data_IF_585982150489
#
_entry.id   IF_585982150489
#
_cell.length_a   1.000
_cell.length_b   1.000
_cell.length_c   1.000
_cell.angle_alpha   90.00
_cell.angle_beta   90.00
_cell.angle_gamma   90.00
#
_symmetry.space_group_name_H-M   'P 1'
#
loop_
_entity.id
_entity.type
_entity.pdbx_description
1 polymer ?
#
# COMPACT_ATOMS: atom_id res chain seq x y z
N UNK A 1 49.56 -41.63 79.46
CA UNK A 1 49.79 -40.18 80.59
C UNK A 1 49.29 -39.38 80.17
N UNK A 2 48.68 -39.14 81.33
CA UNK A 2 47.85 -37.81 82.26
C UNK A 2 46.23 -37.35 80.65
N UNK A 3 45.10 -37.31 81.23
CA UNK A 3 44.57 -37.49 82.46
C UNK A 3 44.20 -35.65 82.50
N UNK A 4 43.19 -35.15 82.31
CA UNK A 4 42.38 -34.49 83.23
C UNK A 4 41.16 -33.55 82.32
N UNK A 5 39.80 -33.61 83.05
CA UNK A 5 39.05 -33.25 84.06
C UNK A 5 37.65 -32.47 83.35
N UNK A 6 36.44 -33.01 83.09
CA UNK A 6 35.40 -32.68 84.12
C UNK A 6 35.18 -31.24 84.42
N UNK A 7 34.10 -30.62 83.24
CA UNK A 7 33.71 -29.35 84.45
C UNK A 7 32.22 -29.47 83.75
N UNK A 8 31.13 -29.97 84.60
CA UNK A 8 29.60 -29.70 84.25
C UNK A 8 29.27 -28.65 84.62
N UNK A 9 28.33 -27.54 84.09
CA UNK A 9 27.71 -26.85 84.59
C UNK A 9 26.35 -26.22 83.61
N UNK A 10 25.34 -26.58 84.77
CA UNK A 10 23.98 -26.43 84.21
C UNK A 10 23.85 -25.09 84.29
N UNK A 11 23.02 -24.54 83.45
CA UNK A 11 21.76 -23.16 83.76
C UNK A 11 20.81 -23.13 82.39
N UNK A 12 19.77 -23.75 82.80
CA UNK A 12 18.39 -23.47 82.70
C UNK A 12 18.23 -22.64 81.72
N UNK A 13 16.98 -22.94 80.99
CA UNK A 13 16.29 -22.33 80.31
C UNK A 13 16.06 -21.00 79.39
N UNK A 14 15.42 -20.80 78.45
CA UNK A 14 14.48 -19.87 77.96
C UNK A 14 13.73 -20.65 76.57
N UNK A 15 12.47 -20.84 76.96
CA UNK A 15 11.64 -21.04 76.05
C UNK A 15 11.11 -20.16 74.85
N UNK A 16 11.64 -20.19 73.88
CA UNK A 16 11.32 -19.11 72.78
C UNK A 16 10.62 -19.79 72.14
N UNK A 17 9.55 -20.01 71.89
CA UNK A 17 8.98 -20.45 70.41
C UNK A 17 8.97 -19.67 69.24
N UNK A 18 9.74 -19.54 68.39
CA UNK A 18 9.68 -19.09 67.30
C UNK A 18 8.73 -19.98 66.23
N UNK A 19 7.97 -19.40 65.89
CA UNK A 19 6.99 -19.55 65.02
C UNK A 19 7.38 -19.35 63.39
N UNK A 20 8.30 -20.70 62.74
CA UNK A 20 9.24 -20.62 61.88
C UNK A 20 7.73 -20.74 60.49
N UNK A 21 7.72 -19.59 60.15
CA UNK A 21 6.47 -19.19 59.29
C UNK A 21 7.65 -19.77 57.75
N UNK A 22 7.21 -20.66 57.11
CA UNK A 22 7.67 -21.40 56.13
C UNK A 22 6.89 -20.90 55.23
N UNK A 23 7.55 -19.74 54.43
CA UNK A 23 7.34 -18.90 52.98
C UNK A 23 8.13 -19.81 52.24
N UNK A 24 6.24 -20.71 51.99
CA UNK A 24 6.18 -21.31 50.55
C UNK A 24 6.42 -20.32 49.34
N UNK A 25 7.56 -20.17 48.54
CA UNK A 25 7.27 -19.11 47.39
C UNK A 25 6.80 -20.53 46.54
N UNK A 26 5.66 -19.99 46.62
CA UNK A 26 4.78 -20.20 45.44
C UNK A 26 5.63 -19.50 44.35
N UNK A 27 6.25 -20.41 43.36
CA UNK A 27 6.61 -20.14 42.44
C UNK A 27 5.69 -19.96 41.28
N UNK A 28 4.91 -18.72 41.20
CA UNK A 28 3.66 -18.75 40.18
C UNK A 28 4.50 -18.56 39.05
N UNK A 29 4.00 -19.96 38.72
CA UNK A 29 4.32 -20.40 36.82
C UNK A 29 3.17 -19.11 36.20
N UNK A 30 3.86 -18.02 35.60
CA UNK A 30 2.89 -17.02 35.18
C UNK A 30 2.41 -17.93 33.83
N UNK A 31 1.47 -18.23 33.98
CA UNK A 31 0.54 -19.34 32.64
C UNK A 31 1.28 -18.57 31.58
N UNK A 32 1.81 -19.06 30.65
CA UNK A 32 2.30 -18.43 29.56
C UNK A 32 1.04 -17.98 28.85
N UNK A 33 1.57 -16.87 27.72
CA UNK A 33 0.64 -16.08 27.61
C UNK A 33 -0.38 -17.08 26.67
N UNK A 34 -2.08 -17.39 26.39
CA UNK A 34 -2.54 -18.06 25.55
C UNK A 34 -2.25 -17.59 24.13
N UNK A 35 -1.93 -18.99 23.71
CA UNK A 35 -1.67 -19.00 21.95
C UNK A 35 -2.63 -17.99 21.46
N UNK A 36 -2.63 -16.73 21.08
CA UNK A 36 -3.85 -15.68 20.51
C UNK A 36 -4.63 -17.02 19.41
N UNK A 37 -5.66 -17.17 19.48
CA UNK A 37 -6.84 -17.80 19.17
C UNK A 37 -7.03 -17.19 17.81
N UNK A 38 -7.61 -17.93 16.32
CA UNK A 38 -7.68 -16.99 15.02
C UNK A 38 -8.57 -15.53 15.48
N UNK A 39 -9.83 -15.91 16.24
CA UNK A 39 -10.58 -14.44 16.76
C UNK A 39 -9.63 -13.28 17.05
N UNK A 40 -8.77 -13.48 18.37
CA UNK A 40 -7.83 -12.82 18.55
C UNK A 40 -6.67 -12.05 16.92
N UNK A 41 -6.31 -12.85 16.62
CA UNK A 41 -5.10 -13.10 15.25
C UNK A 41 -6.05 -11.98 14.68
N UNK A 42 -7.28 -12.33 13.97
CA UNK A 42 -8.67 -11.87 13.33
C UNK A 42 -8.86 -10.18 13.87
N UNK A 43 -9.11 -10.25 15.03
CA UNK A 43 -8.81 -8.68 15.93
C UNK A 43 -7.61 -8.27 15.24
N UNK A 44 -6.70 -7.99 15.74
CA UNK A 44 -5.66 -7.90 15.52
C UNK A 44 -4.91 -7.54 14.47
N UNK A 45 -5.51 -8.35 13.40
CA UNK A 45 -5.49 -7.86 12.09
C UNK A 45 -6.60 -6.34 11.11
N UNK A 46 -7.49 -6.85 11.52
CA UNK A 46 -8.60 -5.92 11.77
C UNK A 46 -8.42 -4.31 12.01
N UNK A 47 -7.56 -4.12 13.76
CA UNK A 47 -6.90 -3.33 13.70
C UNK A 47 -5.78 -2.79 13.11
N UNK A 48 -5.14 -3.61 12.34
CA UNK A 48 -4.21 -2.98 11.58
C UNK A 48 -4.69 -2.46 10.27
N UNK A 49 -5.62 -3.19 9.80
CA UNK A 49 -5.88 -2.63 8.57
C UNK A 49 -6.58 -1.31 9.18
N UNK A 50 -7.36 -0.69 9.97
CA UNK A 50 -8.06 0.06 10.32
C UNK A 50 -7.17 1.46 10.92
N UNK A 51 -6.04 1.10 11.38
CA UNK A 51 -4.94 2.13 11.75
C UNK A 51 -4.44 2.47 9.96
N UNK A 52 -4.33 1.77 8.99
CA UNK A 52 -3.27 1.46 8.02
C UNK A 52 -1.98 1.15 8.23
N UNK A 53 -1.73 0.42 9.51
CA UNK A 53 -0.54 -0.07 9.85
C UNK A 53 0.26 -0.88 8.92
N UNK A 54 0.77 -0.84 7.83
CA UNK A 54 1.23 -1.93 7.10
C UNK A 54 2.15 -2.70 7.82
N UNK A 55 2.95 -2.25 8.87
CA UNK A 55 4.03 -3.52 9.09
C UNK A 55 3.64 -4.84 10.53
N UNK A 56 2.81 -4.23 11.47
CA UNK A 56 1.63 -5.00 11.88
C UNK A 56 0.83 -5.90 11.24
N UNK A 57 -0.10 -4.73 9.69
CA UNK A 57 -1.12 -5.82 9.03
C UNK A 57 -0.13 -6.97 8.56
N UNK A 58 0.88 -6.94 7.97
CA UNK A 58 2.03 -7.85 6.92
C UNK A 58 2.16 -9.19 7.83
N UNK A 59 2.41 -8.90 9.29
CA UNK A 59 2.86 -10.13 10.54
C UNK A 59 1.34 -11.30 10.14
N UNK A 60 -0.09 -10.94 10.11
CA UNK A 60 -1.11 -11.69 9.90
C UNK A 60 -1.63 -12.04 8.32
N UNK A 61 -0.52 -11.87 7.73
CA UNK A 61 -0.70 -12.93 6.12
C UNK A 61 0.27 -13.94 6.10
N UNK A 62 -0.42 -14.92 5.46
CA UNK A 62 0.32 -15.96 5.47
C UNK A 62 1.93 -15.31 4.88
N UNK A 63 2.76 -16.23 4.96
CA UNK A 63 4.25 -16.28 4.27
C UNK A 63 4.54 -15.86 3.21
N UNK A 64 3.81 -16.33 2.29
CA UNK A 64 3.95 -16.25 0.70
C UNK A 64 2.97 -14.66 0.23
N UNK A 65 1.91 -14.41 1.25
CA UNK A 65 1.27 -13.18 0.94
C UNK A 65 1.88 -12.01 1.56
N UNK A 66 2.16 -11.96 2.79
CA UNK A 66 3.60 -11.49 3.55
C UNK A 66 4.63 -10.91 2.37
N UNK A 67 5.38 -12.05 1.37
CA UNK A 67 6.52 -11.63 0.60
C UNK A 67 5.41 -10.49 -0.75
N UNK A 68 4.57 -10.75 -1.22
CA UNK A 68 3.99 -10.03 -2.21
C UNK A 68 3.91 -8.53 -1.52
N UNK A 69 2.65 -8.49 -0.39
CA UNK A 69 2.39 -7.30 -0.31
C UNK A 69 3.66 -6.10 0.11
N UNK A 70 4.86 -6.71 0.76
CA UNK A 70 6.36 -6.54 0.83
C UNK A 70 6.43 -5.38 -0.65
N UNK A 71 6.34 -5.90 -1.90
CA UNK A 71 6.49 -6.05 -3.27
C UNK A 71 5.39 -4.86 -3.67
N UNK A 72 4.02 -4.66 -3.25
CA UNK A 72 3.21 -3.82 -3.80
C UNK A 72 3.68 -2.20 -3.18
N UNK A 73 2.89 -1.46 -3.96
CA UNK A 73 3.16 -0.52 -4.45
C UNK A 73 2.29 0.73 -2.74
N UNK A 74 2.61 1.55 -2.36
CA UNK A 74 1.93 1.87 -0.86
C UNK A 74 0.46 2.35 -1.04
N UNK A 75 0.15 2.88 -2.27
CA UNK A 75 -1.01 2.85 -2.56
C UNK A 75 -1.76 1.47 -2.64
N UNK A 76 -1.43 0.52 -3.27
CA UNK A 76 -1.72 -0.76 -3.47
C UNK A 76 -1.83 -1.44 -1.69
N UNK A 77 -1.14 -1.14 -1.30
CA UNK A 77 -1.25 -1.77 -0.09
C UNK A 77 -2.50 -1.27 1.06
N UNK A 78 -2.31 0.57 0.45
CA UNK A 78 -3.28 1.01 1.78
C UNK A 78 -4.70 0.67 1.19
N UNK A 79 -4.95 0.62 -0.46
CA UNK A 79 -6.17 0.09 -0.55
C UNK A 79 -6.87 -1.54 -0.70
N UNK A 80 -5.69 -2.60 -0.10
CA UNK A 80 -6.07 -4.18 0.48
C UNK A 80 -6.57 -3.42 1.94
N UNK A 81 -5.86 -2.65 2.58
CA UNK A 81 -6.54 -2.64 4.04
C UNK A 81 -7.79 -1.84 3.80
N UNK A 82 -7.92 -1.34 3.02
CA UNK A 82 -9.39 -0.26 3.29
C UNK A 82 -10.56 -1.80 3.06
N UNK A 83 -9.86 -2.50 2.42
CA UNK A 83 -10.97 -3.68 1.77
C UNK A 83 -11.19 -4.76 3.26
N UNK A 84 -10.55 -4.54 4.09
CA UNK A 84 -10.51 -5.94 5.03
C UNK A 84 -11.55 -4.74 6.42
N UNK A 85 -11.89 -3.69 6.13
CA UNK A 85 -12.34 -2.96 6.81
C UNK A 85 -13.68 -1.98 6.18
N UNK A 86 -13.72 -1.54 4.88
CA UNK A 86 -14.56 -1.28 4.10
C UNK A 86 -14.70 0.05 4.16
N UNK A 87 -13.49 0.60 5.06
CA UNK A 87 -13.47 2.36 5.11
C UNK A 87 -12.27 2.80 3.71
N UNK A 88 -12.72 3.98 3.27
CA UNK A 88 -11.60 4.47 2.93
C UNK A 88 -11.11 5.45 3.69
N UNK A 89 -10.53 6.06 4.77
CA UNK A 89 -9.64 6.35 5.27
C UNK A 89 -9.15 5.74 6.91
N UNK A 90 -8.11 6.03 7.24
CA UNK A 90 -7.27 5.78 8.14
C UNK A 90 -8.07 5.72 9.63
N UNK A 91 -8.39 4.81 10.83
CA UNK A 91 -9.48 5.32 11.51
C UNK A 91 -8.23 4.62 12.97
N UNK A 92 -8.75 4.73 14.08
CA UNK A 92 -8.10 4.68 15.16
C UNK A 92 -9.05 3.60 15.87
N UNK A 93 -8.01 2.25 15.60
CA UNK A 93 -9.03 0.95 16.37
C UNK A 93 -8.92 0.96 17.83
N UNK A 94 -10.41 0.58 18.55
CA UNK A 94 -10.38 0.13 19.30
C UNK A 94 -11.13 -1.26 19.59
N UNK A 95 -10.03 -1.94 20.61
CA UNK A 95 -10.16 -2.80 20.54
C UNK A 95 -11.12 -3.34 21.91
N UNK A 96 -12.60 -4.16 21.59
CA UNK A 96 -13.20 -4.14 23.02
C UNK A 96 -13.89 -6.11 23.08
N UNK A 97 -14.74 -5.88 23.41
CA UNK A 97 -15.67 -7.44 24.12
C UNK A 97 -17.15 -6.80 23.91
N UNK A 98 -17.63 -7.67 23.23
CA UNK A 98 -19.24 -8.10 24.00
C UNK A 98 -19.44 -8.77 25.17
N UNK A 99 -20.71 -8.71 25.44
CA UNK A 99 -21.36 -9.38 26.58
C UNK A 99 -21.14 -11.07 26.58
N UNK A 100 -20.70 -11.40 25.61
CA UNK A 100 -20.71 -12.60 25.33
C UNK A 100 -18.82 -12.97 25.13
N UNK A 101 -18.16 -12.13 25.64
CA UNK A 101 -16.62 -12.46 25.83
C UNK A 101 -16.18 -11.90 23.92
N UNK A 102 -16.89 -12.29 22.82
CA UNK A 102 -16.36 -12.38 21.29
C UNK A 102 -15.68 -10.60 21.13
N UNK A 103 -14.73 -10.59 20.31
CA UNK A 103 -13.84 -9.88 19.99
C UNK A 103 -14.95 -8.50 19.41
N UNK A 104 -14.53 -7.30 19.40
CA UNK A 104 -15.13 -5.88 18.72
C UNK A 104 -14.04 -5.23 18.18
N UNK A 105 -13.55 -4.51 17.09
CA UNK A 105 -13.06 -4.12 16.91
C UNK A 105 -13.87 -2.48 16.47
N UNK A 106 -13.61 -1.25 17.36
CA UNK A 106 -14.50 -0.31 16.90
C UNK A 106 -13.73 0.87 16.23
N UNK A 107 -13.68 1.31 14.92
CA UNK A 107 -12.80 1.88 13.71
C UNK A 107 -13.18 3.33 13.86
N UNK A 108 -12.74 3.93 14.06
CA UNK A 108 -13.04 5.59 14.35
C UNK A 108 -12.50 6.62 13.08
N UNK A 109 -12.81 6.87 12.18
CA UNK A 109 -12.38 7.88 11.07
C UNK A 109 -13.42 9.51 11.72
N UNK A 110 -12.40 10.33 10.78
CA UNK A 110 -12.48 11.62 10.88
C UNK A 110 -14.28 11.56 10.21
N UNK A 111 -15.01 10.47 9.54
CA UNK A 111 -16.35 11.07 8.75
C UNK A 111 -16.91 10.14 10.38
N UNK A 112 -16.83 8.98 10.62
CA UNK A 112 -17.54 7.75 11.30
C UNK A 112 -16.93 7.23 12.11
N UNK A 113 -17.84 5.84 12.67
CA UNK A 113 -16.97 4.82 13.40
C UNK A 113 -17.80 3.96 12.86
N UNK A 114 -16.94 2.59 12.58
CA UNK A 114 -17.62 1.97 12.10
C UNK A 114 -17.39 0.62 12.86
N UNK A 115 -18.29 -0.38 13.77
CA UNK A 115 -18.00 -1.61 14.80
C UNK A 115 -18.11 -2.42 14.03
N UNK A 116 -16.90 -3.34 14.24
CA UNK A 116 -16.70 -4.86 13.34
C UNK A 116 -16.53 -5.84 14.24
N UNK A 117 -17.66 -6.70 14.43
CA UNK A 117 -17.94 -7.68 15.48
C UNK A 117 -17.36 -9.19 14.52
N UNK A 118 -16.92 -9.80 15.38
CA UNK A 118 -15.99 -10.75 15.34
C UNK A 118 -17.00 -11.65 16.18
N UNK A 119 -17.43 -13.05 14.77
CA UNK A 119 -18.37 -14.38 15.84
C UNK A 119 -17.33 -15.19 16.41
N UNK A 120 -18.07 -16.17 16.70
CA UNK A 120 -17.30 -17.52 17.14
C UNK A 120 -16.52 -18.38 15.84
N UNK A 121 -15.47 -18.67 16.11
CA UNK A 121 -14.61 -19.33 15.12
C UNK A 121 -15.08 -20.50 14.80
N UNK A 122 -15.30 -21.32 14.07
CA UNK A 122 -15.34 -22.56 13.57
C UNK A 122 -14.41 -23.13 13.07
N UNK A 123 -13.45 -23.85 14.29
CA UNK A 123 -12.52 -24.68 13.85
C UNK A 123 -11.98 -26.12 13.25
N UNK A 124 -11.57 -26.03 12.13
CA UNK A 124 -11.40 -27.68 11.35
C UNK A 124 -9.28 -27.75 11.34
N UNK A 125 -9.02 -28.49 11.91
CA UNK A 125 -7.15 -28.44 12.02
C UNK A 125 -6.71 -27.31 12.15
N UNK A 126 -5.96 -27.28 11.13
CA UNK A 126 -5.27 -25.86 11.12
C UNK A 126 -6.23 -24.65 10.08
N UNK A 127 -7.39 -24.86 9.80
CA UNK A 127 -8.78 -24.14 9.19
C UNK A 127 -9.18 -23.30 9.65
N UNK A 128 -9.42 -22.34 10.42
CA UNK A 128 -11.25 -21.37 11.15
C UNK A 128 -11.47 -20.57 9.97
N UNK A 129 -12.75 -20.68 10.37
CA UNK A 129 -13.92 -19.59 9.83
C UNK A 129 -14.34 -19.18 10.96
N UNK A 130 -14.79 -17.57 10.65
CA UNK A 130 -14.61 -16.13 11.65
C UNK A 130 -15.74 -15.59 10.84
N UNK A 131 -17.34 -15.65 11.40
CA UNK A 131 -18.06 -14.95 10.54
C UNK A 131 -17.71 -13.55 11.39
N UNK A 132 -17.71 -12.21 9.99
CA UNK A 132 -17.64 -10.85 10.76
C UNK A 132 -19.05 -10.21 10.60
N UNK A 133 -19.46 -9.54 11.54
CA UNK A 133 -20.39 -8.16 11.44
C UNK A 133 -19.91 -6.70 10.90
N UNK A 134 -20.12 -5.92 9.92
CA UNK A 134 -19.36 -4.54 9.84
C UNK A 134 -20.41 -3.86 9.83
N UNK A 135 -21.03 -2.83 10.92
CA UNK A 135 -22.27 -2.06 10.68
C UNK A 135 -21.57 -0.28 10.86
N UNK A 136 -21.90 0.80 10.54
CA UNK A 136 -21.65 2.20 10.95
C UNK A 136 -22.20 2.40 12.41
N UNK A 137 -21.42 2.44 13.23
CA UNK A 137 -21.83 2.68 14.68
C UNK A 137 -22.81 4.25 14.94
N UNK A 138 -23.08 5.19 13.70
CA UNK A 138 -23.95 6.08 13.19
C UNK A 138 -25.26 5.84 13.67
N UNK A 139 -25.61 4.70 12.78
CA UNK A 139 -27.00 3.85 12.40
C UNK A 139 -27.35 2.67 13.10
N UNK A 140 -27.39 2.48 14.36
CA UNK A 140 -27.70 1.18 14.66
C UNK A 140 -28.93 0.28 14.00
N UNK A 141 -30.05 1.19 13.87
CA UNK A 141 -31.44 0.39 13.79
C UNK A 141 -31.44 0.45 12.09
N UNK A 142 -30.88 1.36 11.42
CA UNK A 142 -31.17 1.17 9.86
C UNK A 142 -30.28 1.08 8.59
N UNK A 143 -28.46 0.89 9.81
CA UNK A 143 -27.57 0.58 9.08
C UNK A 143 -27.78 -1.06 8.19
N UNK A 144 -27.13 -1.44 7.10
CA UNK A 144 -27.27 -2.89 7.21
C UNK A 144 -26.13 -3.01 7.03
N UNK A 145 -25.80 -4.39 8.11
CA UNK A 145 -24.86 -5.10 8.83
C UNK A 145 -24.57 -5.94 7.05
N UNK A 146 -23.16 -5.41 6.99
CA UNK A 146 -22.10 -6.35 5.88
C UNK A 146 -21.55 -7.74 6.85
N UNK A 147 -22.45 -9.02 6.57
CA UNK A 147 -22.04 -10.45 7.11
C UNK A 147 -20.61 -10.53 5.93
N UNK A 148 -19.56 -10.74 6.31
CA UNK A 148 -18.38 -11.84 5.56
C UNK A 148 -18.10 -12.50 6.65
N UNK A 149 -17.42 -13.37 6.21
CA UNK A 149 -17.26 -15.08 6.75
C UNK A 149 -15.33 -14.89 6.86
N UNK A 150 -14.92 -14.40 7.67
CA UNK A 150 -13.44 -14.75 7.42
C UNK A 150 -12.76 -16.19 7.41
N UNK A 151 -11.71 -16.57 6.35
CA UNK A 151 -10.77 -18.20 6.49
C UNK A 151 -9.55 -17.47 7.31
N UNK A 152 -8.78 -18.31 8.34
CA UNK A 152 -7.92 -18.09 8.84
C UNK A 152 -7.35 -19.83 8.69
N UNK A 153 -5.77 -19.59 8.78
CA UNK A 153 -4.81 -20.50 8.35
C UNK A 153 -3.96 -20.88 9.82
N UNK A 154 -3.94 -22.01 10.68
CA UNK A 154 -2.53 -21.96 11.44
C UNK A 154 -1.13 -22.02 10.01
N UNK A 155 0.17 -21.25 10.42
CA UNK A 155 1.27 -21.16 9.76
C UNK A 155 2.22 -20.78 10.79
N UNK A 156 3.14 -22.17 11.18
CA UNK A 156 4.28 -21.77 12.41
C UNK A 156 3.40 -21.71 13.71
N UNK A 157 2.56 -22.21 13.90
CA UNK A 157 1.32 -22.19 15.24
C UNK A 157 0.91 -20.61 15.44
N UNK A 158 0.67 -19.96 14.44
CA UNK A 158 0.23 -18.67 14.56
C UNK A 158 -1.24 -18.80 13.49
N UNK A 159 -2.00 -17.89 13.65
CA UNK A 159 -3.10 -17.67 12.83
C UNK A 159 -3.17 -16.69 12.05
N UNK A 160 -3.11 -17.10 10.26
CA UNK A 160 -2.83 -15.89 9.27
C UNK A 160 -4.19 -16.27 8.90
N UNK A 161 -3.98 -14.78 8.17
CA UNK A 161 -5.84 -14.84 7.12
C UNK A 161 -5.27 -15.74 5.48
N UNK A 162 -6.42 -16.21 5.33
CA UNK A 162 -6.38 -17.26 4.36
C UNK A 162 -7.31 -16.47 3.07
N UNK A 163 -8.67 -16.28 3.89
CA UNK A 163 -9.99 -15.70 2.97
C UNK A 163 -10.46 -14.65 3.44
N UNK A 164 -11.25 -13.62 2.75
CA UNK A 164 -12.30 -13.34 2.61
C UNK A 164 -13.84 -13.37 2.12
N UNK A 165 -14.46 -13.41 2.72
CA UNK A 165 -16.12 -14.61 2.15
C UNK A 165 -15.34 -15.60 1.50
N UNK A 166 -15.64 -15.17 0.09
CA UNK A 166 -15.57 -16.47 -0.85
C UNK A 166 -14.09 -16.60 -1.68
N UNK A 167 -13.61 -15.35 -1.37
CA UNK A 167 -12.45 -15.22 -2.59
C UNK A 167 -10.98 -15.33 -0.84
N UNK A 168 -10.30 -16.17 -1.57
CA UNK A 168 -8.99 -16.70 -1.08
C UNK A 168 -7.79 -15.69 -1.67
N UNK A 169 -7.16 -15.35 -0.41
CA UNK A 169 -6.36 -14.34 -0.45
C UNK A 169 -5.05 -14.73 -1.30
N UNK A 170 -5.05 -14.66 -2.36
CA UNK A 170 -4.02 -14.70 -3.58
C UNK A 170 -3.21 -13.34 -4.16
N UNK A 171 -2.56 -12.85 -2.93
CA UNK A 171 -1.34 -11.42 -3.20
C UNK A 171 -0.65 -11.61 -4.76
N UNK A 172 0.05 -13.01 -4.48
CA UNK A 172 0.49 -12.93 -6.14
C UNK A 172 0.12 -12.55 -7.33
N UNK A 173 -1.13 -13.39 -7.39
CA UNK A 173 -2.16 -12.86 -8.66
C UNK A 173 -2.66 -11.35 -8.77
N UNK A 174 -2.96 -10.69 -7.38
CA UNK A 174 -3.41 -9.44 -7.35
C UNK A 174 -2.13 -8.63 -7.82
N UNK A 175 -0.62 -9.10 -7.39
CA UNK A 175 0.53 -8.07 -7.49
C UNK A 175 0.52 -7.76 -9.18
N UNK A 176 -0.02 -8.93 -9.74
CA UNK A 176 0.17 -8.80 -11.61
C UNK A 176 -0.94 -8.28 -12.20
N UNK A 177 -2.46 -7.81 -11.94
CA UNK A 177 -3.11 -7.50 -11.65
C UNK A 177 -2.86 -5.62 -11.73
N UNK A 178 -2.24 -5.43 -10.74
CA UNK A 178 -2.28 -4.19 -10.48
C UNK A 178 -0.75 -3.70 -10.75
N UNK A 179 0.17 -3.99 -10.57
CA UNK A 179 1.22 -3.71 -11.88
C UNK A 179 0.65 -3.65 -13.52
N UNK A 180 -0.05 -4.79 -14.12
CA UNK A 180 -1.14 -4.00 -15.38
C UNK A 180 -1.87 -3.25 -14.76
N UNK A 181 -2.93 -2.79 -14.37
CA UNK A 181 -3.48 -1.58 -14.32
C UNK A 181 -2.93 -0.53 -14.34
N UNK A 182 -1.32 -0.09 -13.08
CA UNK A 182 -0.94 0.69 -13.34
C UNK A 182 -0.07 1.42 -14.56
N UNK A 183 0.52 0.18 -14.99
CA UNK A 183 1.47 0.45 -16.41
C UNK A 183 0.13 0.76 -17.11
N UNK A 184 -1.03 -0.06 -17.45
CA UNK A 184 -2.24 0.86 -18.33
C UNK A 184 -2.49 2.36 -18.22
N UNK A 185 -3.00 2.25 -16.99
CA UNK A 185 -2.80 3.89 -16.49
C UNK A 185 -1.94 4.94 -17.20
N UNK A 186 -0.63 4.24 -16.28
CA UNK A 186 0.71 5.25 -17.12
C UNK A 186 1.05 5.64 -18.50
N UNK A 187 0.30 4.74 -19.22
CA UNK A 187 0.26 4.37 -20.84
C UNK A 187 -0.28 5.53 -21.35
N UNK A 188 -1.76 5.28 -20.62
CA UNK A 188 -2.92 6.41 -21.18
C UNK A 188 -2.45 7.97 -21.04
N UNK A 189 -2.23 7.78 -19.85
CA UNK A 189 -1.53 9.23 -19.28
C UNK A 189 -0.62 9.94 -20.18
N UNK A 190 0.81 9.30 -20.07
CA UNK A 190 1.25 9.45 -21.25
C UNK A 190 1.10 9.84 -22.81
N UNK A 191 -0.18 9.15 -23.25
CA UNK A 191 -0.96 9.37 -24.88
C UNK A 191 -1.43 10.99 -24.43
N UNK A 192 -2.47 11.12 -23.58
CA UNK A 192 -2.77 12.24 -23.02
C UNK A 192 -1.67 13.71 -23.02
N UNK A 193 -0.22 13.25 -22.25
CA UNK A 193 0.77 14.22 -22.16
C UNK A 193 1.24 14.59 -23.72
N UNK A 194 0.95 13.49 -24.34
CA UNK A 194 1.81 13.89 -25.60
C UNK A 194 0.35 14.64 -26.59
N UNK A 195 -0.44 14.94 -26.33
CA UNK A 195 -1.49 15.02 -26.99
C UNK A 195 -1.33 16.75 -26.22
N UNK A 196 -1.32 16.72 -24.97
CA UNK A 196 -0.57 17.98 -24.26
C UNK A 196 0.68 19.20 -25.13
N UNK A 197 1.31 18.16 -25.03
CA UNK A 197 2.13 19.25 -25.68
C UNK A 197 2.31 19.43 -27.21
N UNK A 198 2.00 18.29 -28.27
CA UNK A 198 1.20 18.98 -29.15
C UNK A 198 0.72 19.95 -29.35
N UNK A 199 -0.76 20.31 -28.42
CA UNK A 199 -1.54 21.73 -28.54
C UNK A 199 0.06 22.84 -27.72
N UNK A 200 0.89 22.43 -27.13
CA UNK A 200 1.43 23.85 -26.60
C UNK A 200 2.53 24.13 -27.64
N UNK A 201 3.17 23.33 -28.62
CA UNK A 201 3.64 23.41 -29.66
C UNK A 201 3.12 24.61 -30.54
N UNK A 202 1.97 24.19 -31.17
CA UNK A 202 0.88 24.09 -31.96
C UNK A 202 0.49 25.85 -31.57
N UNK A 203 0.19 25.75 -30.45
CA UNK A 203 -0.02 27.40 -29.64
C UNK A 203 0.98 28.10 -29.90
N UNK A 204 2.21 27.66 -28.92
CA UNK A 204 3.33 28.20 -29.23
C UNK A 204 4.01 28.83 -30.71
N UNK A 205 3.45 28.10 -31.76
CA UNK A 205 3.94 28.02 -33.28
C UNK A 205 3.16 29.30 -33.40
N UNK A 206 1.85 29.24 -33.69
CA UNK A 206 0.92 30.42 -33.65
C UNK A 206 1.44 32.07 -33.08
N UNK A 207 1.85 31.87 -31.66
CA UNK A 207 1.68 32.71 -31.10
C UNK A 207 3.42 33.35 -31.44
N UNK A 208 4.11 32.94 -31.62
CA UNK A 208 5.75 33.39 -32.13
C UNK A 208 6.51 32.98 -33.59
N UNK A 209 5.24 32.53 -34.17
CA UNK A 209 5.81 31.98 -35.81
C UNK A 209 7.09 31.32 -35.62
N UNK A 210 7.47 30.43 -35.13
CA UNK A 210 8.67 29.35 -35.03
C UNK A 210 8.23 28.38 -33.79
N UNK A 211 8.97 27.23 -33.90
CA UNK A 211 8.55 26.32 -33.34
C UNK A 211 9.68 26.73 -31.81
N UNK A 212 9.44 26.21 -31.02
CA UNK A 212 9.86 26.05 -29.83
C UNK A 212 11.11 25.31 -29.72
N UNK A 213 12.52 25.63 -29.43
CA UNK A 213 13.57 25.02 -28.94
C UNK A 213 13.74 23.49 -28.41
N UNK A 214 13.29 24.07 -26.95
CA UNK A 214 12.94 22.48 -26.46
C UNK A 214 11.95 22.65 -25.72
N UNK A 215 11.26 21.41 -24.96
CA UNK A 215 10.50 21.36 -24.09
C UNK A 215 10.42 22.93 -23.27
N UNK A 216 11.26 22.47 -22.38
CA UNK A 216 11.29 23.66 -21.39
C UNK A 216 10.72 25.32 -21.87
N UNK A 217 10.86 25.64 -23.12
CA UNK A 217 10.59 26.95 -23.49
C UNK A 217 8.85 26.71 -23.41
N UNK A 218 7.97 25.82 -23.88
CA UNK A 218 6.61 25.93 -23.22
C UNK A 218 6.32 25.81 -21.53
N UNK A 219 7.31 25.58 -20.83
CA UNK A 219 7.07 26.15 -19.53
C UNK A 219 6.73 27.40 -18.94
N UNK A 220 6.49 27.37 -17.71
CA UNK A 220 6.00 28.68 -17.01
C UNK A 220 7.31 29.82 -17.09
N UNK A 221 7.18 31.28 -17.23
CA UNK A 221 8.48 32.39 -17.40
C UNK A 221 7.97 32.70 -15.83
N UNK A 222 9.75 32.69 -16.12
CA UNK A 222 10.49 33.65 -14.69
C UNK A 222 9.68 34.78 -14.42
N UNK A 223 8.91 35.53 -15.30
CA UNK A 223 9.14 36.97 -15.02
C UNK A 223 7.58 37.08 -15.28
N UNK A 224 7.02 35.84 -14.97
CA UNK A 224 5.47 35.97 -14.77
C UNK A 224 4.37 36.39 -15.92
N UNK A 225 4.90 37.11 -17.17
CA UNK A 225 4.31 37.29 -18.51
C UNK A 225 4.82 35.98 -19.10
N UNK A 226 4.02 35.81 -20.04
CA UNK A 226 4.30 34.78 -21.31
C UNK A 226 5.31 35.32 -22.50
N UNK A 227 6.44 34.42 -22.32
CA UNK A 227 7.57 34.77 -23.21
C UNK A 227 7.95 33.79 -24.39
N UNK A 228 8.81 34.40 -25.61
CA UNK A 228 9.45 32.80 -26.15
C UNK A 228 10.51 31.78 -25.48
N UNK A 229 10.98 32.36 -24.04
CA UNK A 229 11.53 31.66 -23.05
C UNK A 229 10.94 30.84 -22.06
N UNK A 230 9.50 31.19 -22.07
CA UNK A 230 8.51 30.78 -21.12
C UNK A 230 7.36 30.87 -21.42
N UNK A 231 6.26 30.27 -22.06
CA UNK A 231 5.43 30.25 -22.99
C UNK A 231 4.21 30.05 -21.92
N UNK A 232 3.93 29.42 -20.80
CA UNK A 232 3.72 29.36 -19.70
C UNK A 232 2.25 27.79 -20.32
N UNK A 233 2.77 27.18 -21.66
CA UNK A 233 1.78 26.49 -22.11
C UNK A 233 1.72 24.57 -21.55
N UNK A 234 2.80 24.62 -20.50
CA UNK A 234 3.28 23.50 -19.90
C UNK A 234 3.12 23.67 -18.63
N UNK A 235 3.21 22.35 -17.46
CA UNK A 235 3.48 22.26 -16.28
C UNK A 235 4.77 22.05 -16.09
N UNK A 236 5.39 22.00 -14.75
CA UNK A 236 6.70 22.09 -14.75
C UNK A 236 7.32 20.34 -15.20
N UNK A 237 6.52 19.56 -15.04
CA UNK A 237 7.60 18.62 -15.42
C UNK A 237 6.84 18.19 -16.94
N UNK A 238 6.25 18.16 -17.21
CA UNK A 238 5.62 18.11 -18.86
C UNK A 238 7.06 18.97 -19.45
N UNK A 239 7.35 20.81 -19.20
CA UNK A 239 8.62 21.23 -19.99
C UNK A 239 9.72 20.21 -19.32
N UNK A 240 9.87 19.83 -18.13
CA UNK A 240 11.21 19.10 -17.93
C UNK A 240 10.82 17.61 -18.78
N UNK A 241 9.92 17.66 -19.36
CA UNK A 241 10.06 16.08 -20.39
C UNK A 241 10.00 14.60 -19.64
N UNK A 242 9.03 14.86 -18.25
CA UNK A 242 9.10 13.66 -17.30
C UNK A 242 7.43 14.22 -17.08
N UNK A 243 6.65 13.02 -16.95
CA UNK A 243 5.84 12.70 -16.20
C UNK A 243 5.12 11.86 -15.87
N UNK A 244 4.34 11.15 -15.09
CA UNK A 244 3.73 9.51 -15.20
C UNK A 244 4.52 8.81 -15.34
N UNK A 245 5.57 8.38 -15.23
CA UNK A 245 6.44 7.68 -15.36
C UNK A 245 7.11 7.62 -16.77
N UNK A 246 7.01 8.52 -17.66
CA UNK A 246 7.39 8.39 -18.95
C UNK A 246 8.16 9.65 -19.31
N UNK A 247 9.00 9.67 -19.84
CA UNK A 247 9.97 10.63 -20.42
C UNK A 247 9.64 11.10 -22.11
N UNK A 248 9.50 12.57 -22.33
CA UNK A 248 9.35 12.71 -23.35
C UNK A 248 10.48 13.50 -23.78
N UNK A 249 10.70 13.25 -24.98
CA UNK A 249 12.01 14.10 -26.44
C UNK A 249 11.15 14.38 -27.39
N UNK A 250 11.97 15.58 -27.78
CA UNK A 250 11.09 16.67 -28.63
C UNK A 250 12.47 16.89 -29.50
N UNK A 251 12.35 16.60 -30.90
CA UNK A 251 13.64 16.79 -31.57
C UNK A 251 12.97 17.77 -32.58
N UNK A 252 13.59 18.71 -33.43
CA UNK A 252 13.01 19.53 -34.40
C UNK A 252 13.84 18.82 -35.82
N UNK A 253 13.44 18.68 -36.91
CA UNK A 253 13.90 18.02 -38.00
C UNK A 253 13.27 18.98 -39.02
N UNK A 254 14.23 18.87 -40.04
CA UNK A 254 14.10 19.50 -41.51
C UNK A 254 14.58 21.33 -41.33
N UNK A 255 15.69 21.07 -40.35
CA UNK A 255 15.36 22.85 -39.75
C UNK A 255 16.68 23.38 -40.44
N UNK A 256 17.03 22.55 -41.28
CA UNK A 256 18.42 23.32 -42.38
C UNK A 256 17.74 23.06 -43.93
N UNK A 257 17.00 22.74 -44.42
CA UNK A 257 15.83 22.60 -45.48
C UNK A 257 15.79 23.70 -46.29
N UNK A 258 16.60 24.34 -46.88
CA UNK A 258 16.14 26.19 -47.49
C UNK A 258 14.95 25.58 -48.31
N UNK A 259 13.88 26.66 -47.63
CA UNK A 259 12.44 26.56 -47.98
C UNK A 259 11.41 25.51 -47.50
N UNK A 260 11.91 24.59 -46.88
CA UNK A 260 10.88 23.87 -46.20
C UNK A 260 10.50 23.87 -44.65
N UNK A 261 9.33 24.17 -44.48
CA UNK A 261 8.89 24.63 -42.98
C UNK A 261 9.59 23.70 -41.88
N UNK A 262 10.01 23.99 -41.01
CA UNK A 262 10.72 22.97 -40.04
C UNK A 262 9.55 22.07 -39.41
N UNK A 263 9.43 20.84 -39.41
CA UNK A 263 8.83 20.00 -38.30
C UNK A 263 9.07 19.51 -37.28
N UNK A 264 8.89 18.84 -36.93
CA UNK A 264 9.20 17.87 -35.35
C UNK A 264 9.37 16.71 -34.94
N UNK A 265 9.40 15.97 -34.44
CA UNK A 265 9.47 14.66 -33.74
C UNK A 265 9.24 14.68 -32.17
N UNK A 266 7.98 13.97 -31.58
CA UNK A 266 7.83 13.86 -30.10
C UNK A 266 7.53 12.67 -30.23
N UNK A 267 8.42 11.97 -28.74
CA UNK A 267 8.54 10.85 -28.23
C UNK A 267 8.40 10.60 -26.97
N UNK A 268 7.22 9.32 -26.81
CA UNK A 268 7.46 8.90 -25.27
C UNK A 268 7.87 7.44 -25.05
N UNK A 269 8.52 7.38 -23.77
CA UNK A 269 8.90 6.19 -23.68
C UNK A 269 9.30 5.96 -22.08
N UNK A 270 8.89 4.77 -21.42
CA UNK A 270 8.60 4.06 -19.93
C UNK A 270 9.88 4.41 -19.49
N UNK A 271 10.21 5.52 -18.46
CA UNK A 271 11.08 5.90 -17.72
C UNK A 271 11.58 4.14 -17.18
N UNK A 272 11.19 3.33 -16.63
CA UNK A 272 11.34 1.73 -16.56
C UNK A 272 10.68 0.75 -17.23
N UNK A 273 10.72 0.33 -18.15
CA UNK A 273 10.82 -1.14 -19.19
C UNK A 273 9.45 -1.46 -18.20
N UNK A 274 8.53 -1.84 -18.59
CA UNK A 274 8.10 -3.42 -17.59
C UNK A 274 7.30 -3.08 -16.26
N UNK A 275 7.69 -1.88 -15.96
CA UNK A 275 6.84 -1.02 -14.50
C UNK A 275 6.27 0.01 -14.81
N UNK A 276 6.66 1.09 -15.37
CA UNK A 276 5.88 2.13 -15.97
C UNK A 276 5.25 2.53 -17.24
N UNK A 277 5.53 1.60 -17.47
CA UNK A 277 4.75 1.15 -19.38
C UNK A 277 5.38 0.02 -20.26
N UNK A 278 5.30 -0.05 -21.17
CA UNK A 278 5.74 -1.07 -21.88
C UNK A 278 5.47 -0.25 -23.56
N UNK A 279 4.75 0.20 -23.62
CA UNK A 279 4.31 0.90 -25.00
C UNK A 279 5.25 2.06 -25.06
N UNK A 280 5.68 2.29 -25.93
CA UNK A 280 6.56 3.65 -26.75
C UNK A 280 5.88 4.44 -27.63
N UNK A 281 5.77 5.68 -27.74
CA UNK A 281 5.10 6.36 -28.47
C UNK A 281 5.75 7.55 -29.49
N UNK A 282 5.43 7.69 -30.69
CA UNK A 282 6.14 8.21 -31.48
C UNK A 282 4.48 9.12 -32.10
N UNK A 283 4.74 10.44 -32.22
CA UNK A 283 4.35 11.01 -32.97
C UNK A 283 5.04 12.53 -34.01
N UNK A 284 4.52 12.75 -35.05
CA UNK A 284 5.21 13.76 -35.74
C UNK A 284 4.41 14.98 -36.58
N UNK A 285 5.22 16.10 -36.87
CA UNK A 285 4.55 17.12 -37.10
C UNK A 285 2.69 17.28 -38.34
N UNK A 286 2.84 15.67 -38.72
CA UNK A 286 1.34 15.23 -39.27
C UNK A 286 0.18 14.89 -38.24
N UNK A 287 0.69 14.94 -37.19
CA UNK A 287 -0.47 14.82 -36.20
C UNK A 287 -0.91 13.39 -35.96
N UNK A 288 -0.34 12.31 -36.40
CA UNK A 288 -0.63 11.08 -36.12
C UNK A 288 0.48 10.23 -34.96
N UNK A 289 -0.05 9.65 -33.91
CA UNK A 289 0.31 9.61 -32.56
C UNK A 289 0.62 7.74 -33.36
N UNK A 290 1.74 7.25 -33.49
CA UNK A 290 2.32 5.66 -33.21
C UNK A 290 2.73 5.14 -32.24
N UNK A 291 2.60 3.53 -32.05
CA UNK A 291 2.54 3.26 -30.36
C UNK A 291 3.23 1.51 -30.97
N UNK A 292 4.39 0.89 -29.80
CA UNK A 292 4.93 -0.14 -30.19
C UNK A 292 5.50 -0.62 -28.62
N UNK A 293 5.95 -1.69 -28.27
CA UNK A 293 6.75 -1.99 -27.49
C UNK A 293 8.10 -2.31 -28.15
N UNK A 294 9.05 -1.21 -27.81
CA UNK A 294 10.58 -1.13 -28.15
C UNK A 294 11.15 -1.28 -26.89
N UNK A 295 10.72 -2.00 -25.78
CA UNK A 295 11.03 -2.43 -24.89
C UNK A 295 12.18 -1.14 -23.94
N UNK A 296 11.47 -0.15 -24.08
CA UNK A 296 11.77 1.44 -23.43
C UNK A 296 12.72 1.87 -24.26
N UNK A 297 13.28 1.19 -25.69
CA UNK A 297 13.67 2.38 -26.85
C UNK A 297 12.51 3.29 -27.61
N UNK A 298 12.94 3.96 -28.29
CA UNK A 298 11.58 4.99 -28.91
C UNK A 298 11.53 4.37 -29.99
N UNK A 299 10.20 5.19 -29.87
CA UNK A 299 9.25 4.47 -30.98
C UNK A 299 9.38 5.18 -32.31
N UNK A 300 8.71 4.36 -33.54
CA UNK A 300 9.33 5.11 -34.93
C UNK A 300 7.77 5.38 -35.70
N UNK A 301 7.37 6.21 -36.36
CA UNK A 301 6.52 6.35 -37.93
C UNK A 301 5.99 4.90 -38.40
N UNK A 302 6.63 3.83 -38.16
CA UNK A 302 6.36 2.38 -39.10
C UNK A 302 5.24 1.86 -37.77
N UNK A 303 5.58 2.15 -36.75
CA UNK A 303 4.90 1.09 -35.42
C UNK A 303 2.79 1.76 -36.13
N UNK A 304 2.07 0.71 -35.44
CA UNK A 304 0.93 0.99 -35.71
C UNK A 304 0.43 2.31 -35.28
N UNK A 305 -0.95 2.82 -35.86
CA UNK A 305 -0.99 4.11 -35.46
C UNK A 305 -2.36 3.77 -34.43
N UNK A 306 -2.43 4.92 -33.40
CA UNK A 306 -3.28 5.07 -32.39
C UNK A 306 -4.60 5.51 -33.09
N UNK A 307 -5.62 4.55 -32.76
CA UNK A 307 -7.09 4.95 -32.89
C UNK A 307 -7.39 6.53 -32.06
#
# INVERSE_FOLDING_TARGET
MRAGRLTLLTLVGLLATGLATAQESSSRTEPAPPMAGPAASLRDTLSAACSHDEVAFKTFLTARNAQSFSRLTIAARTELMKRFVLLSDPGKPKAMANAAGRPIVSCTTPYGTAEIQIGGADIRDAIAFLPVDLREASDPDTGAAHHVLFGMVRENGEWKVLSIGLLLLDLPSLEVEWDQAEISTSEQQALESLKKITAAIETYRKSYARLPKSLDKLGTSKKGAPTPDGAGLLDVDLAAGKKNGYSFRYVIVGANDVGAPAQYELSATPSIYGRTGKISYFRDSSGATHAGDHQGAIGNVNDPKVK
#
